data_IF_122903983356
#
_entry.id   IF_122903983356
#
_cell.length_a   1.000
_cell.length_b   1.000
_cell.length_c   1.000
_cell.angle_alpha   90.00
_cell.angle_beta   90.00
_cell.angle_gamma   90.00
#
_symmetry.space_group_name_H-M   'P 1'
#
loop_
_entity.id
_entity.type
_entity.pdbx_description
1 polymer ?
#
# COMPACT_ATOMS: atom_id res chain seq x y z
N UNK A 1 -28.35 -96.35 -65.92
CA UNK A 1 -27.67 -95.81 -64.77
C UNK A 1 -27.60 -94.00 -65.14
N UNK A 2 -28.87 -93.50 -65.06
CA UNK A 2 -29.00 -92.28 -64.11
C UNK A 2 -28.02 -91.59 -63.91
N UNK A 3 -27.60 -90.61 -63.31
CA UNK A 3 -28.84 -89.20 -63.56
C UNK A 3 -28.19 -87.80 -63.96
N UNK A 4 -28.89 -86.83 -64.22
CA UNK A 4 -28.56 -85.64 -64.34
C UNK A 4 -28.38 -84.39 -62.98
N UNK A 5 -28.03 -83.36 -63.38
CA UNK A 5 -27.59 -82.26 -62.44
C UNK A 5 -26.75 -82.04 -61.47
N UNK A 6 -26.29 -80.59 -62.16
CA UNK A 6 -27.15 -79.46 -62.14
C UNK A 6 -25.96 -77.97 -61.90
N UNK A 7 -25.93 -76.97 -62.84
CA UNK A 7 -25.80 -75.65 -62.70
C UNK A 7 -25.13 -74.93 -61.92
N UNK A 8 -24.23 -73.93 -61.99
CA UNK A 8 -24.31 -72.43 -61.82
C UNK A 8 -23.84 -71.92 -60.82
N UNK A 9 -22.68 -71.04 -61.46
CA UNK A 9 -22.34 -69.55 -61.34
C UNK A 9 -21.58 -68.82 -59.69
N UNK A 10 -20.31 -68.14 -60.59
CA UNK A 10 -19.64 -66.72 -60.28
C UNK A 10 -20.11 -66.55 -58.99
N UNK A 11 -18.22 -66.21 -58.24
CA UNK A 11 -18.03 -64.96 -58.13
C UNK A 11 -17.15 -65.07 -57.25
N UNK A 12 -16.02 -63.65 -57.75
CA UNK A 12 -14.62 -63.27 -57.64
C UNK A 12 -15.34 -62.22 -56.43
N UNK A 13 -13.73 -62.60 -55.60
CA UNK A 13 -12.89 -62.22 -54.57
C UNK A 13 -11.99 -61.77 -54.62
N UNK A 14 -11.70 -59.84 -54.84
CA UNK A 14 -10.79 -58.99 -54.44
C UNK A 14 -10.82 -58.65 -53.35
N UNK A 15 -9.99 -58.51 -53.06
CA UNK A 15 -8.52 -58.03 -51.81
C UNK A 15 -8.70 -56.69 -51.45
N UNK A 16 -9.68 -55.81 -51.09
CA UNK A 16 -8.93 -54.39 -51.23
C UNK A 16 -8.14 -54.02 -49.73
N UNK A 17 -7.06 -53.56 -49.82
CA UNK A 17 -5.91 -53.11 -48.48
C UNK A 17 -6.87 -51.80 -47.85
N UNK A 18 -7.26 -52.29 -46.43
CA UNK A 18 -7.69 -51.17 -45.46
C UNK A 18 -6.92 -49.79 -45.19
N UNK A 19 -7.10 -48.31 -46.08
CA UNK A 19 -6.93 -47.25 -46.18
C UNK A 19 -7.82 -46.68 -45.29
N UNK A 20 -7.92 -46.83 -43.77
CA UNK A 20 -8.61 -46.05 -42.72
C UNK A 20 -8.14 -45.89 -41.33
N UNK A 21 -6.95 -44.99 -41.14
CA UNK A 21 -6.36 -44.20 -40.17
C UNK A 21 -5.67 -43.36 -40.07
N UNK A 22 -5.19 -42.30 -40.92
CA UNK A 22 -4.81 -41.36 -41.34
C UNK A 22 -5.47 -40.06 -41.09
N UNK A 23 -6.61 -40.11 -41.37
CA UNK A 23 -7.46 -38.29 -40.89
C UNK A 23 -8.14 -38.38 -39.19
N UNK A 24 -8.35 -39.61 -38.69
CA UNK A 24 -8.08 -39.14 -37.27
C UNK A 24 -7.12 -39.19 -36.61
N UNK A 25 -5.94 -39.32 -36.95
CA UNK A 25 -5.08 -38.80 -36.03
C UNK A 25 -4.33 -37.16 -36.22
N UNK A 26 -4.98 -36.97 -37.42
CA UNK A 26 -4.72 -34.95 -37.77
C UNK A 26 -6.33 -34.49 -36.92
N UNK A 27 -7.36 -34.92 -36.85
CA UNK A 27 -8.34 -34.28 -36.39
C UNK A 27 -7.76 -34.23 -34.95
N UNK A 28 -7.17 -35.41 -33.95
CA UNK A 28 -7.10 -35.50 -33.00
C UNK A 28 -5.68 -34.50 -32.33
N UNK A 29 -4.66 -34.81 -33.46
CA UNK A 29 -3.60 -33.27 -33.22
C UNK A 29 -3.88 -32.28 -33.03
N UNK A 30 -4.90 -31.74 -34.11
CA UNK A 30 -5.32 -30.35 -34.34
C UNK A 30 -6.52 -29.96 -32.94
N UNK A 31 -7.27 -31.01 -32.30
CA UNK A 31 -7.99 -30.69 -31.18
C UNK A 31 -7.14 -30.51 -29.57
N UNK A 32 -6.13 -31.12 -29.53
CA UNK A 32 -5.13 -31.30 -28.62
C UNK A 32 -4.40 -30.22 -28.50
N UNK A 33 -4.19 -29.54 -29.35
CA UNK A 33 -3.32 -28.25 -29.70
C UNK A 33 -4.36 -26.88 -29.78
N UNK A 34 -5.64 -27.26 -29.69
CA UNK A 34 -6.98 -26.43 -29.57
C UNK A 34 -6.89 -26.18 -27.87
N UNK A 35 -7.37 -27.55 -27.52
CA UNK A 35 -7.43 -27.88 -26.26
C UNK A 35 -6.30 -26.75 -25.41
N UNK A 36 -4.73 -27.05 -25.58
CA UNK A 36 -3.37 -26.91 -25.52
C UNK A 36 -3.51 -24.91 -25.11
N UNK A 37 -4.28 -24.30 -26.19
CA UNK A 37 -4.31 -22.89 -26.49
C UNK A 37 -5.24 -22.43 -26.15
N UNK A 38 -6.76 -23.14 -25.49
CA UNK A 38 -7.77 -22.92 -24.61
C UNK A 38 -6.63 -22.91 -23.31
N UNK A 39 -5.98 -23.86 -23.03
CA UNK A 39 -5.91 -24.00 -22.11
C UNK A 39 -4.88 -22.97 -21.52
N UNK A 40 -3.66 -22.77 -22.12
CA UNK A 40 -3.10 -21.58 -21.92
C UNK A 40 -3.36 -20.28 -21.53
N UNK A 41 -4.46 -19.61 -22.88
CA UNK A 41 -5.32 -18.75 -22.82
C UNK A 41 -5.96 -18.56 -20.95
N UNK A 42 -6.31 -19.76 -20.92
CA UNK A 42 -7.46 -20.06 -19.91
C UNK A 42 -6.62 -19.94 -18.73
N UNK A 43 -5.52 -20.33 -18.47
CA UNK A 43 -4.36 -19.92 -17.50
C UNK A 43 -4.12 -18.61 -17.24
N UNK A 44 -3.61 -17.97 -18.41
CA UNK A 44 -3.22 -16.37 -18.46
C UNK A 44 -4.42 -15.79 -18.49
N UNK A 45 -5.86 -15.99 -18.54
CA UNK A 45 -6.72 -15.19 -18.44
C UNK A 45 -7.29 -15.71 -16.95
N UNK A 46 -6.65 -16.63 -16.19
CA UNK A 46 -7.19 -16.67 -14.99
C UNK A 46 -6.92 -15.57 -13.81
N UNK A 47 -7.67 -14.84 -13.74
CA UNK A 47 -7.70 -13.37 -12.72
C UNK A 47 -7.10 -14.12 -11.99
N UNK A 48 -5.65 -13.47 -11.71
CA UNK A 48 -4.97 -13.53 -10.11
C UNK A 48 -6.12 -13.09 -9.30
N UNK A 49 -6.87 -14.21 -8.11
CA UNK A 49 -7.84 -14.31 -7.07
C UNK A 49 -7.21 -12.18 -6.84
N UNK A 50 -7.81 -11.42 -6.22
CA UNK A 50 -7.58 -9.76 -5.76
C UNK A 50 -6.69 -10.15 -4.51
N UNK A 51 -5.59 -9.28 -4.83
CA UNK A 51 -4.60 -9.02 -4.33
C UNK A 51 -4.84 -9.19 -2.82
N UNK A 52 -4.13 -9.94 -1.72
CA UNK A 52 -4.78 -9.75 -0.24
C UNK A 52 -4.39 -8.30 0.03
N UNK A 53 -4.99 -7.61 1.05
CA UNK A 53 -5.08 -6.55 1.49
C UNK A 53 -3.66 -6.30 1.71
N UNK A 54 -3.17 -5.64 1.16
CA UNK A 54 -1.11 -4.64 1.66
C UNK A 54 -0.98 -3.68 1.40
N UNK A 55 0.08 -2.71 1.95
CA UNK A 55 0.55 -1.51 1.34
C UNK A 55 2.21 -2.02 0.86
N UNK A 56 2.53 -0.83 -0.30
CA UNK A 56 4.07 -1.80 -1.05
C UNK A 56 3.99 -0.16 -0.72
N UNK A 57 5.68 0.16 -0.60
CA UNK A 57 6.44 1.32 -0.87
C UNK A 57 7.21 1.15 -1.74
N UNK A 58 7.33 1.52 -2.83
CA UNK A 58 8.63 1.28 -3.92
C UNK A 58 9.28 2.85 -4.36
N UNK A 59 10.23 2.38 -4.40
CA UNK A 59 11.50 3.66 -5.11
C UNK A 59 12.62 3.81 -5.30
N UNK A 60 12.88 4.43 -6.50
CA UNK A 60 14.53 3.74 -6.99
C UNK A 60 15.00 2.38 -6.88
N UNK A 61 14.02 1.75 -7.47
CA UNK A 61 14.21 0.08 -7.42
C UNK A 61 13.73 -1.23 -6.13
N UNK A 62 14.04 -0.16 -5.14
CA UNK A 62 13.81 -1.29 -3.74
C UNK A 62 12.08 -0.94 -3.43
N UNK A 63 11.68 -2.31 -2.89
CA UNK A 63 10.21 -2.30 -2.68
C UNK A 63 10.37 -2.76 -1.35
N UNK A 64 9.34 -2.52 -0.18
CA UNK A 64 9.28 -2.56 1.04
C UNK A 64 7.66 -2.97 1.09
N UNK A 65 7.08 -4.22 1.35
CA UNK A 65 5.94 -4.94 1.70
C UNK A 65 5.24 -4.64 3.20
N UNK A 66 4.07 -4.50 3.30
CA UNK A 66 3.63 -3.67 4.76
C UNK A 66 2.11 -4.29 5.05
N UNK A 67 1.87 -4.77 6.46
CA UNK A 67 0.32 -5.27 6.45
C UNK A 67 0.12 -3.47 6.24
N UNK A 68 -1.57 -3.34 6.28
CA UNK A 68 -2.13 -2.05 5.98
C UNK A 68 -2.35 -1.36 7.64
N UNK A 69 -1.86 -2.00 8.54
CA UNK A 69 -1.77 -1.45 9.80
C UNK A 69 0.44 -0.82 10.24
N UNK A 70 1.12 -1.71 9.64
CA UNK A 70 2.00 -1.44 9.72
C UNK A 70 2.24 0.34 9.13
N UNK A 71 1.55 0.27 7.77
CA UNK A 71 1.60 1.33 6.38
C UNK A 71 0.89 2.92 7.56
N UNK A 72 -0.27 2.00 8.07
CA UNK A 72 -1.22 3.05 9.02
C UNK A 72 -0.14 4.02 10.37
N UNK A 73 0.72 2.96 10.98
CA UNK A 73 1.45 3.29 11.91
C UNK A 73 2.94 3.86 11.85
N UNK A 74 3.62 3.75 10.28
CA UNK A 74 4.76 4.58 9.90
C UNK A 74 3.63 5.57 9.29
N UNK A 75 3.32 6.13 8.69
CA UNK A 75 2.20 6.98 8.46
C UNK A 75 2.28 8.17 9.32
N UNK A 76 1.84 7.67 10.99
CA UNK A 76 1.48 8.19 12.10
C UNK A 76 2.71 8.73 12.62
N UNK A 77 3.86 7.99 12.75
CA UNK A 77 5.05 8.17 13.17
C UNK A 77 5.76 9.65 12.61
N UNK A 78 5.51 9.40 10.94
CA UNK A 78 5.86 10.48 9.84
C UNK A 78 5.31 11.84 10.16
N UNK A 79 3.81 11.46 10.28
CA UNK A 79 3.08 13.22 10.71
C UNK A 79 3.58 13.46 12.17
N UNK A 80 3.87 12.70 12.99
CA UNK A 80 4.45 13.49 14.26
C UNK A 80 5.21 13.93 13.80
N UNK A 81 6.79 13.41 13.27
CA UNK A 81 7.68 14.32 13.03
C UNK A 81 7.57 15.26 12.06
N UNK A 82 6.80 15.38 10.84
CA UNK A 82 6.32 16.76 9.85
C UNK A 82 5.89 17.66 11.51
N UNK A 83 5.06 17.57 12.38
CA UNK A 83 4.49 18.08 13.21
C UNK A 83 5.18 19.06 13.99
N UNK A 84 6.56 18.34 14.46
CA UNK A 84 7.43 18.91 15.39
C UNK A 84 8.85 19.49 14.55
N UNK A 85 8.12 19.85 13.18
CA UNK A 85 9.79 19.98 12.41
C UNK A 85 10.38 19.67 12.54
N UNK A 86 10.31 18.15 12.75
CA UNK A 86 11.84 17.62 12.69
C UNK A 86 12.10 17.09 11.42
N UNK A 87 13.95 17.13 11.53
CA UNK A 87 14.38 16.72 9.85
C UNK A 87 14.29 15.22 9.52
N UNK A 88 14.19 15.03 8.51
CA UNK A 88 13.30 13.40 7.70
C UNK A 88 14.60 12.31 8.46
N UNK A 89 16.01 13.05 8.94
CA UNK A 89 16.78 12.25 9.83
C UNK A 89 16.54 11.25 10.93
N UNK A 90 15.60 12.39 11.34
CA UNK A 90 15.31 12.29 12.78
C UNK A 90 14.20 11.06 12.65
N UNK A 91 13.01 11.20 11.84
CA UNK A 91 12.00 10.00 10.84
C UNK A 91 12.52 8.65 10.84
N UNK A 92 13.92 8.71 9.94
CA UNK A 92 14.38 7.37 9.47
C UNK A 92 14.67 6.76 11.13
N UNK A 93 15.69 7.34 11.73
CA UNK A 93 15.99 6.92 13.22
C UNK A 93 14.47 6.30 13.70
N UNK A 94 13.77 7.07 13.84
CA UNK A 94 12.44 6.41 14.85
C UNK A 94 11.64 5.02 14.10
N UNK A 95 11.51 5.27 12.55
CA UNK A 95 10.96 4.12 11.68
C UNK A 95 11.74 2.68 11.55
N UNK A 96 13.43 3.13 11.63
CA UNK A 96 14.08 1.74 11.58
C UNK A 96 14.24 1.65 13.15
N UNK A 97 14.44 1.96 14.66
CA UNK A 97 13.57 1.92 15.63
C UNK A 97 12.24 0.67 15.85
N UNK A 98 11.19 1.39 15.27
CA UNK A 98 9.93 0.85 15.34
C UNK A 98 10.11 -0.45 14.33
N UNK A 99 10.49 -0.41 13.37
CA UNK A 99 10.83 -1.97 12.89
C UNK A 99 11.65 -2.98 13.32
N UNK A 100 12.51 -2.24 14.42
CA UNK A 100 13.05 -3.70 15.25
C UNK A 100 12.49 -3.92 16.18
N UNK A 101 11.78 -2.74 17.03
CA UNK A 101 11.60 -3.33 18.14
C UNK A 101 9.87 -4.00 18.08
N UNK A 102 9.28 -3.71 17.14
CA UNK A 102 7.70 -4.34 17.02
C UNK A 102 7.39 -4.37 15.32
N UNK A 103 8.42 -4.40 14.67
CA UNK A 103 8.22 -4.39 13.21
C UNK A 103 6.94 -3.29 12.28
N UNK A 104 6.69 -1.89 13.35
CA UNK A 104 5.75 -1.19 13.12
C UNK A 104 4.52 -1.61 13.37
N UNK A 105 4.02 -2.75 14.70
CA UNK A 105 2.88 -3.23 14.63
C UNK A 105 2.70 -2.82 16.24
N UNK A 106 1.79 -2.14 16.49
CA UNK A 106 1.43 -1.64 17.81
C UNK A 106 1.08 -2.64 18.78
N UNK A 107 1.78 -2.97 19.28
CA UNK A 107 2.12 -4.30 20.00
C UNK A 107 1.04 -4.42 21.93
N UNK A 108 0.22 -5.08 22.14
CA UNK A 108 -0.10 -5.22 23.67
C UNK A 108 0.59 -5.84 24.54
N UNK A 109 1.42 -6.22 24.05
CA UNK A 109 2.49 -7.25 24.63
C UNK A 109 3.66 -6.85 23.67
N UNK A 110 4.62 -7.51 24.91
CA UNK A 110 5.85 -7.32 24.54
C UNK A 110 7.41 -8.18 25.86
N UNK A 111 8.27 -8.01 25.91
CA UNK A 111 9.11 -8.33 27.11
C UNK A 111 8.52 -7.75 28.14
N UNK A 112 8.21 -8.12 29.06
CA UNK A 112 7.90 -7.45 30.65
C UNK A 112 6.63 -7.16 30.36
N UNK A 113 6.85 -5.22 31.08
CA UNK A 113 5.46 -4.34 30.54
C UNK A 113 6.18 -3.82 29.47
N UNK A 114 7.14 -4.40 27.81
CA UNK A 114 7.38 -3.22 27.00
C UNK A 114 5.93 -3.11 26.08
N UNK A 115 5.38 -2.20 25.66
CA UNK A 115 3.70 -1.53 25.06
C UNK A 115 4.55 -1.24 23.38
N UNK A 116 3.58 -0.97 22.76
CA UNK A 116 3.26 -0.21 21.52
C UNK A 116 4.74 -0.48 20.58
N UNK A 117 4.86 0.69 19.37
CA UNK A 117 5.56 0.71 18.41
C UNK A 117 6.63 0.56 18.90
N UNK A 118 7.58 1.09 19.82
CA UNK A 118 8.57 1.17 20.04
C UNK A 118 9.02 0.23 21.31
N UNK A 119 8.11 -0.42 22.01
CA UNK A 119 8.51 -1.31 22.75
C UNK A 119 8.74 -0.62 24.32
N UNK A 120 8.06 0.44 24.40
CA UNK A 120 8.55 1.46 25.75
C UNK A 120 7.81 0.78 26.66
N UNK A 121 8.23 0.83 27.79
CA UNK A 121 7.79 0.55 29.62
C UNK A 121 7.95 1.47 30.56
N UNK A 122 6.23 1.58 30.74
CA UNK A 122 5.48 2.05 31.84
C UNK A 122 6.26 1.88 32.97
N UNK A 123 7.00 1.06 33.83
CA UNK A 123 7.96 0.75 34.75
C UNK A 123 9.38 1.38 34.30
N UNK A 124 9.67 1.92 33.16
CA UNK A 124 10.63 2.81 33.00
C UNK A 124 10.72 4.43 32.59
N UNK A 125 9.14 4.72 33.17
CA UNK A 125 8.90 6.30 32.92
C UNK A 125 8.62 6.49 31.34
N UNK A 126 8.26 6.09 30.76
CA UNK A 126 8.18 6.42 29.31
C UNK A 126 6.47 6.85 29.31
N UNK A 127 6.02 6.45 29.84
CA UNK A 127 4.32 6.54 30.18
C UNK A 127 3.55 5.82 30.68
N UNK A 128 2.02 5.98 31.24
CA UNK A 128 1.30 4.79 31.36
C UNK A 128 0.97 3.83 30.14
N UNK A 129 0.66 2.67 30.17
CA UNK A 129 0.09 1.83 29.17
C UNK A 129 -0.91 2.59 28.57
N UNK A 130 -1.96 3.29 28.97
CA UNK A 130 -2.92 3.76 28.06
C UNK A 130 -1.90 4.55 26.94
N UNK A 131 -1.01 5.13 26.96
CA UNK A 131 0.10 6.19 26.95
C UNK A 131 0.69 5.85 25.42
N UNK A 132 1.13 4.54 25.88
CA UNK A 132 2.28 3.83 24.96
C UNK A 132 1.61 3.30 24.02
N UNK A 133 0.47 2.86 24.01
CA UNK A 133 -0.41 2.32 23.40
C UNK A 133 -0.84 3.00 22.33
N UNK A 134 -0.72 4.71 22.45
CA UNK A 134 -1.33 5.52 21.70
C UNK A 134 0.10 5.65 20.46
N UNK A 135 0.00 5.58 19.32
CA UNK A 135 1.11 6.19 18.55
C UNK A 135 1.37 7.36 18.27
N UNK A 136 0.91 7.97 18.44
CA UNK A 136 0.93 9.51 18.12
C UNK A 136 1.77 9.92 19.52
N UNK A 137 1.32 9.48 20.95
CA UNK A 137 2.33 9.63 22.23
C UNK A 137 2.96 8.89 22.09
N UNK A 138 3.39 7.74 21.85
CA UNK A 138 4.22 6.94 21.78
C UNK A 138 5.42 7.58 20.97
N UNK A 139 5.65 7.76 19.73
CA UNK A 139 5.98 8.91 18.52
C UNK A 139 6.88 10.29 19.42
N UNK A 140 5.77 10.66 20.32
CA UNK A 140 6.15 11.99 20.78
C UNK A 140 7.02 11.70 21.83
N UNK A 141 7.20 10.76 22.49
CA UNK A 141 7.87 10.38 23.46
C UNK A 141 9.40 9.72 23.07
N UNK A 142 9.02 9.30 22.02
CA UNK A 142 10.26 8.74 21.37
C UNK A 142 11.34 9.87 21.15
N UNK A 143 10.50 10.62 20.33
CA UNK A 143 11.49 11.91 19.71
C UNK A 143 11.99 12.92 20.79
N UNK A 144 10.93 13.06 22.32
CA UNK A 144 11.49 13.98 23.15
C UNK A 144 12.71 13.20 23.52
N UNK A 145 13.19 11.35 23.51
CA UNK A 145 14.02 11.16 23.97
C UNK A 145 15.70 11.42 22.86
N UNK A 146 15.10 11.40 21.37
CA UNK A 146 16.07 11.55 20.25
C UNK A 146 16.68 12.98 20.48
N UNK A 147 15.76 14.31 20.42
CA UNK A 147 16.23 15.57 20.94
C UNK A 147 17.14 15.89 21.74
N UNK A 148 17.13 15.22 22.98
CA UNK A 148 18.25 15.00 23.86
C UNK A 148 18.98 14.99 23.40
N UNK A 149 19.67 13.80 22.33
CA UNK A 149 21.28 13.52 22.02
C UNK A 149 21.64 14.67 21.19
N UNK A 150 23.09 15.29 21.59
CA UNK A 150 23.21 16.19 21.00
C UNK A 150 23.69 15.81 19.65
N UNK A 151 23.90 16.02 18.17
CA UNK A 151 24.35 15.96 17.38
C UNK A 151 23.73 14.61 17.10
N UNK A 152 22.64 14.26 16.97
CA UNK A 152 22.06 12.83 16.79
C UNK A 152 21.76 12.53 15.19
N UNK A 153 21.84 13.80 14.44
CA UNK A 153 21.48 13.57 13.23
C UNK A 153 23.08 13.06 12.40
N UNK A 154 23.86 13.30 12.86
CA UNK A 154 25.37 12.96 12.44
C UNK A 154 25.38 11.56 12.79
N UNK A 155 25.04 11.22 13.89
CA UNK A 155 25.19 9.48 14.46
C UNK A 155 24.99 8.65 13.29
N UNK A 156 25.72 7.58 13.86
CA UNK A 156 25.12 6.21 12.75
C UNK A 156 23.91 6.08 13.45
N UNK A 157 22.63 5.55 12.38
CA UNK A 157 21.41 5.35 12.96
C UNK A 157 21.27 4.49 14.05
N UNK A 158 21.68 3.15 13.81
CA UNK A 158 22.09 2.33 14.77
C UNK A 158 22.22 3.24 16.70
N UNK A 159 23.26 4.10 16.61
CA UNK A 159 23.97 4.64 17.62
C UNK A 159 23.27 5.68 18.14
N UNK A 160 21.81 6.42 17.33
CA UNK A 160 21.28 7.02 17.97
C UNK A 160 20.23 6.36 18.01
N UNK A 161 19.55 5.37 17.61
CA UNK A 161 18.51 4.52 17.64
C UNK A 161 19.04 4.03 19.32
N UNK A 162 19.58 3.15 19.55
CA UNK A 162 20.34 2.75 20.73
C UNK A 162 20.55 3.83 21.81
N UNK A 163 21.35 4.98 21.69
CA UNK A 163 20.98 5.66 22.78
C UNK A 163 19.60 6.45 23.40
N UNK A 164 18.92 6.41 22.47
CA UNK A 164 17.41 6.58 23.11
C UNK A 164 16.86 5.30 23.75
N UNK A 165 17.07 4.06 22.85
CA UNK A 165 16.07 3.08 23.63
C UNK A 165 16.78 2.13 25.04
N UNK A 166 18.21 2.47 24.70
CA UNK A 166 19.25 1.75 25.44
C UNK A 166 18.96 0.28 25.64
N UNK A 167 18.89 -0.24 24.48
CA UNK A 167 18.68 -1.64 24.09
C UNK A 167 19.85 -2.54 24.57
N UNK A 168 20.02 -4.05 24.86
CA UNK A 168 21.14 -4.82 24.40
C UNK A 168 21.67 -5.25 23.57
N UNK A 169 21.41 -4.39 22.32
CA UNK A 169 21.57 -4.86 21.09
C UNK A 169 21.96 -4.06 19.95
N UNK A 170 22.96 -2.95 20.47
CA UNK A 170 22.69 -2.02 19.56
C UNK A 170 22.86 -1.86 17.37
N UNK A 171 23.84 -3.23 17.37
CA UNK A 171 24.12 -3.31 15.85
C UNK A 171 22.65 -4.02 15.21
N UNK A 172 21.52 -4.44 15.77
CA UNK A 172 20.31 -4.65 15.69
C UNK A 172 19.62 -3.94 14.52
N UNK A 173 19.63 -2.87 14.58
CA UNK A 173 19.26 -1.89 14.13
C UNK A 173 19.37 -1.63 12.43
N UNK A 174 20.70 -1.63 12.28
CA UNK A 174 21.21 -1.30 11.04
C UNK A 174 20.87 -2.27 9.88
N UNK A 175 20.48 -3.45 9.65
CA UNK A 175 19.40 -3.99 8.98
C UNK A 175 17.96 -3.29 8.58
N UNK A 176 17.83 -2.59 9.11
CA UNK A 176 16.51 -1.89 8.83
C UNK A 176 16.55 -0.64 8.17
N UNK A 177 17.63 -0.06 7.89
CA UNK A 177 18.30 1.76 7.55
C UNK A 177 17.72 1.66 6.22
N UNK A 178 17.48 0.64 5.36
CA UNK A 178 16.97 0.64 3.98
C UNK A 178 15.94 0.63 3.64
N UNK A 179 15.06 -0.03 4.78
CA UNK A 179 13.73 -0.02 4.76
C UNK A 179 13.31 1.28 5.57
N UNK A 180 13.73 1.99 6.39
CA UNK A 180 13.17 2.98 6.94
C UNK A 180 13.76 4.41 5.84
N UNK A 181 14.65 4.05 5.31
CA UNK A 181 14.88 5.21 4.44
C UNK A 181 13.89 5.44 3.21
N UNK A 182 13.37 4.23 3.09
CA UNK A 182 12.86 4.18 1.69
C UNK A 182 11.37 4.84 2.00
N UNK A 183 10.80 4.18 3.25
CA UNK A 183 9.59 4.59 4.56
C UNK A 183 9.50 6.22 4.56
N UNK A 184 10.49 6.71 4.73
CA UNK A 184 10.83 8.35 5.50
C UNK A 184 11.04 9.08 3.86
N UNK A 185 11.37 8.37 2.77
CA UNK A 185 11.36 9.17 1.71
C UNK A 185 9.60 8.87 0.83
N UNK A 186 9.23 8.25 1.16
CA UNK A 186 7.66 8.13 1.20
C UNK A 186 7.28 9.25 1.85
N UNK A 187 6.83 8.72 3.35
CA UNK A 187 6.05 9.60 3.95
C UNK A 187 6.41 10.94 3.83
N UNK A 188 7.33 11.03 4.02
CA UNK A 188 7.81 13.00 3.97
C UNK A 188 7.56 13.24 2.48
N UNK A 189 6.89 12.43 1.62
CA UNK A 189 6.31 12.83 -0.33
C UNK A 189 7.71 13.90 -1.14
N UNK A 190 8.91 13.25 -0.51
CA UNK A 190 10.05 13.19 -1.15
C UNK A 190 9.96 12.33 -2.58
N UNK A 191 9.83 11.25 -2.04
CA UNK A 191 8.76 10.55 -3.70
C UNK A 191 7.80 10.27 -3.88
N UNK A 192 7.48 10.97 -4.83
CA UNK A 192 5.92 11.54 -4.93
C UNK A 192 5.47 9.67 -5.86
N UNK A 193 4.37 9.54 -5.20
CA UNK A 193 3.38 8.03 -5.23
C UNK A 193 4.16 6.50 -4.92
N UNK A 194 4.90 7.09 -4.08
CA UNK A 194 6.06 5.89 -3.48
C UNK A 194 4.82 4.79 -3.00
N UNK A 195 4.17 5.20 -2.09
CA UNK A 195 2.65 4.27 -1.11
C UNK A 195 2.06 4.06 -1.69
N UNK A 196 1.76 2.81 -2.20
CA UNK A 196 0.03 2.60 -2.35
C UNK A 196 -0.24 1.32 -1.97
N UNK A 197 -1.87 1.24 -1.33
CA UNK A 197 -2.48 0.00 -0.79
C UNK A 197 -3.12 -0.73 -1.84
N UNK A 198 -3.23 -1.96 -1.66
CA UNK A 198 -4.68 -2.50 -1.50
C UNK A 198 -5.70 -3.26 -0.93
N UNK A 199 -6.63 -2.85 -1.23
CA UNK A 199 -7.66 -3.28 -0.28
C UNK A 199 -8.26 -4.83 -0.30
N UNK A 200 -8.00 -5.70 -0.74
CA UNK A 200 -8.13 -7.57 -0.30
C UNK A 200 -9.45 -7.74 -1.65
N UNK A 201 -9.66 -6.49 -2.35
CA UNK A 201 -10.86 -6.72 -3.51
C UNK A 201 -10.54 -5.16 -4.03
N UNK A 202 -11.49 -5.57 -5.51
CA UNK A 202 -11.18 -4.77 -6.65
C UNK A 202 -13.43 -4.80 -6.82
N UNK A 203 -13.91 -4.61 -5.61
CA UNK A 203 -15.42 -4.15 -5.70
C UNK A 203 -14.98 -2.56 -5.22
N UNK A 204 -16.48 -2.07 -5.96
CA UNK A 204 -16.95 -0.32 -5.35
C UNK A 204 -16.72 -0.91 -3.58
N UNK A 205 -17.21 -1.98 -3.23
CA UNK A 205 -17.22 -2.10 -1.33
C UNK A 205 -15.98 -2.60 -0.83
N UNK A 206 -14.90 -2.49 -1.72
CA UNK A 206 -13.46 -3.28 -1.23
C UNK A 206 -12.69 -1.97 0.18
N UNK A 207 -13.32 -0.48 0.09
CA UNK A 207 -13.10 -0.07 1.38
C UNK A 207 -14.25 -0.68 2.47
N UNK A 208 -14.50 -1.96 2.55
CA UNK A 208 -15.77 -2.34 2.76
C UNK A 208 -16.03 -2.01 4.10
N UNK A 209 -17.49 -2.09 4.61
CA UNK A 209 -18.21 -1.93 6.32
C UNK A 209 -18.96 -0.60 5.84
N UNK A 210 -18.94 -0.29 7.67
CA UNK A 210 -19.65 1.02 7.18
C UNK A 210 -19.21 2.12 6.78
N UNK A 211 -19.98 3.47 6.65
CA UNK A 211 -19.57 4.50 5.75
C UNK A 211 -18.55 5.21 6.30
N UNK A 212 -17.35 5.35 5.74
CA UNK A 212 -16.27 6.45 6.12
C UNK A 212 -17.01 7.52 6.35
N UNK A 213 -16.24 8.60 7.53
CA UNK A 213 -16.59 9.64 7.53
C UNK A 213 -15.61 11.07 7.95
N UNK A 214 -15.99 12.38 6.73
CA UNK A 214 -15.05 13.37 6.85
C UNK A 214 -14.85 13.68 7.92
N UNK A 215 -15.25 13.80 9.19
CA UNK A 215 -14.84 14.13 10.15
C UNK A 215 -13.82 13.08 11.37
N UNK A 216 -13.82 11.84 10.98
CA UNK A 216 -12.73 11.10 11.09
C UNK A 216 -11.62 11.32 10.35
N UNK A 217 -11.50 11.31 8.98
CA UNK A 217 -10.25 12.01 8.60
C UNK A 217 -9.34 13.26 9.34
N UNK A 218 -10.30 14.34 9.46
CA UNK A 218 -9.77 15.70 10.09
C UNK A 218 -9.51 15.59 11.27
N UNK A 219 -10.20 15.00 12.03
CA UNK A 219 -10.05 14.27 13.29
C UNK A 219 -8.61 13.60 13.27
N UNK A 220 -8.07 12.91 12.30
CA UNK A 220 -6.85 12.25 12.53
C UNK A 220 -5.74 13.01 12.04
N UNK A 221 -5.99 13.83 11.16
CA UNK A 221 -4.99 14.65 10.66
C UNK A 221 -5.07 15.83 11.08
N UNK A 222 -5.58 16.15 11.93
CA UNK A 222 -5.65 17.06 12.96
C UNK A 222 -4.67 16.87 13.98
N UNK A 223 -4.74 15.89 14.86
CA UNK A 223 -4.10 14.95 15.62
C UNK A 223 -2.85 14.82 15.20
N UNK A 224 -2.18 14.16 14.22
CA UNK A 224 -1.02 13.89 13.93
C UNK A 224 0.22 14.96 13.58
N UNK A 225 -0.55 15.49 12.69
CA UNK A 225 -0.13 16.85 12.10
C UNK A 225 -0.16 17.97 12.91
N UNK A 226 -0.83 18.18 13.37
CA UNK A 226 -0.97 19.04 15.03
C UNK A 226 -1.63 20.34 13.87
N UNK A 227 -1.35 21.83 13.99
CA UNK A 227 -1.86 23.44 13.80
C UNK A 227 -1.58 23.41 12.67
N UNK A 228 -0.75 22.49 12.33
CA UNK A 228 0.03 23.00 10.66
C UNK A 228 -1.09 22.70 9.11
N UNK A 229 -1.70 21.41 9.32
CA UNK A 229 -3.15 21.06 8.37
C UNK A 229 -4.06 21.69 8.62
N UNK A 230 -4.69 22.13 7.48
CA UNK A 230 -5.97 22.89 8.02
C UNK A 230 -6.96 22.20 6.86
N UNK A 231 -7.64 20.94 7.22
CA UNK A 231 -8.51 20.60 6.80
C UNK A 231 -9.80 20.67 6.14
N UNK A 232 -10.38 20.99 5.58
CA UNK A 232 -11.67 21.83 4.99
C UNK A 232 -12.70 20.44 4.44
N UNK A 233 -13.99 20.88 4.23
CA UNK A 233 -14.81 20.22 3.78
C UNK A 233 -14.95 20.70 2.47
N UNK A 234 -14.76 19.48 1.78
CA UNK A 234 -14.62 20.00 -0.36
C UNK A 234 -16.50 20.46 -0.84
N UNK A 235 -16.29 20.76 -1.94
CA UNK A 235 -17.37 21.10 -2.24
C UNK A 235 -18.21 19.69 -2.80
N UNK A 236 -17.59 18.74 -2.79
CA UNK A 236 -18.39 17.27 -3.23
C UNK A 236 -18.62 16.93 -1.52
N UNK A 237 -19.96 16.15 -1.56
CA UNK A 237 -19.72 15.08 -0.49
C UNK A 237 -19.09 14.41 0.06
N UNK A 238 -18.56 14.09 1.31
CA UNK A 238 -17.57 13.03 1.56
C UNK A 238 -16.39 13.37 1.30
N UNK A 239 -15.84 14.64 0.83
CA UNK A 239 -14.44 14.25 0.52
C UNK A 239 -13.66 15.52 1.49
N UNK A 240 -12.80 15.62 1.90
CA UNK A 240 -11.71 16.44 2.43
C UNK A 240 -10.72 16.92 1.67
N UNK A 241 -10.80 18.00 1.70
CA UNK A 241 -9.85 18.87 0.96
C UNK A 241 -8.42 19.67 2.21
N UNK A 242 -7.51 19.20 2.02
CA UNK A 242 -6.20 19.60 2.33
C UNK A 242 -5.11 20.27 1.76
N UNK A 243 -5.15 21.94 2.51
CA UNK A 243 -4.16 22.51 1.49
C UNK A 243 -2.52 21.34 1.26
N UNK A 244 -1.97 21.82 0.19
CA UNK A 244 -0.75 21.06 0.36
C UNK A 244 0.66 22.49 0.55
N UNK A 245 0.30 23.47 0.49
CA UNK A 245 0.66 24.48 1.28
C UNK A 245 0.58 25.08 2.70
N UNK A 246 1.66 25.31 3.41
CA UNK A 246 1.53 26.05 4.58
C UNK A 246 0.45 27.23 4.18
N UNK A 247 -0.11 27.81 5.54
CA UNK A 247 -0.10 29.09 5.22
C UNK A 247 0.53 30.74 5.85
N UNK A 248 1.13 31.07 4.76
CA UNK A 248 2.00 31.73 4.71
C UNK A 248 3.33 31.77 3.31
N UNK A 249 2.84 30.90 2.41
CA UNK A 249 4.19 30.80 1.20
C UNK A 249 4.79 30.24 1.66
N UNK A 250 5.36 28.84 0.77
CA UNK A 250 6.81 27.85 1.02
C UNK A 250 6.94 27.56 -0.08
N UNK A 251 8.55 27.54 -0.22
CA UNK A 251 9.40 27.67 -1.22
C UNK A 251 9.20 26.94 -2.64
N UNK A 252 9.68 27.37 -3.58
CA UNK A 252 8.90 26.56 -4.63
C UNK A 252 9.00 24.93 -4.85
N UNK A 253 8.35 24.26 -4.74
CA UNK A 253 8.54 22.85 -4.25
C UNK A 253 7.77 22.25 -3.05
N UNK A 254 7.74 22.80 -2.08
CA UNK A 254 7.39 22.25 -0.53
C UNK A 254 6.52 22.03 -0.66
N UNK A 255 4.92 23.04 -1.60
CA UNK A 255 3.68 22.14 -1.91
C UNK A 255 3.39 21.12 -2.01
N UNK A 256 4.62 20.89 -3.16
CA UNK A 256 4.33 19.46 -3.97
C UNK A 256 4.96 18.19 -3.39
N UNK A 257 6.08 18.41 -2.18
CA UNK A 257 6.68 17.03 -0.96
C UNK A 257 5.06 17.41 -0.34
N UNK A 258 4.69 18.21 0.59
CA UNK A 258 3.88 18.53 1.31
C UNK A 258 2.71 17.60 1.25
N UNK A 259 1.99 18.28 -0.11
CA UNK A 259 0.96 17.76 -0.87
C UNK A 259 1.33 16.10 -1.05
N UNK A 260 2.45 15.59 -1.26
CA UNK A 260 2.67 13.89 -1.78
C UNK A 260 2.78 12.85 -0.49
N UNK A 261 3.44 14.02 0.99
CA UNK A 261 3.24 13.70 2.30
C UNK A 261 1.43 12.97 3.20
N UNK A 262 1.08 14.03 2.46
CA UNK A 262 -0.73 14.28 3.03
C UNK A 262 -1.49 12.96 2.44
N UNK A 263 -0.98 13.22 0.71
CA UNK A 263 -1.44 12.29 -0.06
C UNK A 263 -1.07 10.52 0.24
N UNK A 264 0.04 10.38 0.23
CA UNK A 264 0.38 8.83 0.85
C UNK A 264 -0.10 8.73 2.62
N UNK A 265 0.08 9.44 3.37
CA UNK A 265 -0.31 9.46 4.50
C UNK A 265 -2.13 9.48 4.19
N UNK A 266 -2.43 9.75 3.41
CA UNK A 266 -4.16 9.17 3.01
C UNK A 266 -4.41 7.77 3.10
N UNK A 267 -3.43 7.51 1.87
CA UNK A 267 -3.71 5.87 1.06
C UNK A 267 -2.90 4.74 2.52
N UNK A 268 -2.08 5.36 2.97
CA UNK A 268 -1.70 4.17 4.09
C UNK A 268 -2.49 4.30 5.26
N UNK A 269 -3.74 5.06 5.68
CA UNK A 269 -4.60 5.29 6.33
C UNK A 269 -5.80 4.68 5.46
N UNK A 270 -5.95 3.78 4.28
CA UNK A 270 -7.26 3.81 3.62
C UNK A 270 -8.39 3.17 4.05
N UNK A 271 -7.39 1.62 4.83
CA UNK A 271 -8.51 0.73 5.32
C UNK A 271 -9.26 1.16 7.03
N UNK A 272 -8.48 1.91 7.68
CA UNK A 272 -8.79 2.12 8.87
C UNK A 272 -10.08 3.42 8.38
N UNK A 273 -9.31 4.53 7.76
CA UNK A 273 -10.37 5.47 7.82
C UNK A 273 -11.62 5.62 6.56
N UNK A 274 -11.37 4.39 5.85
CA UNK A 274 -12.36 4.08 4.86
C UNK A 274 -12.05 5.15 3.52
N UNK A 275 -11.06 5.46 3.01
CA UNK A 275 -10.82 5.69 2.04
C UNK A 275 -11.06 5.42 1.05
N UNK A 276 -11.91 6.00 -0.17
CA UNK A 276 -12.26 5.49 -1.18
C UNK A 276 -11.17 6.13 -2.61
N UNK A 277 -10.89 7.34 -2.50
CA UNK A 277 -10.02 8.03 -3.75
C UNK A 277 -9.13 8.79 -3.27
N UNK A 278 -7.90 9.20 -3.66
CA UNK A 278 -7.08 10.18 -2.79
C UNK A 278 -6.84 10.97 -4.66
N UNK A 279 -6.66 12.08 -4.41
CA UNK A 279 -5.99 13.06 -5.22
C UNK A 279 -4.98 14.02 -5.12
N UNK A 280 -3.95 14.06 -5.58
CA UNK A 280 -3.32 14.99 -5.85
C UNK A 280 -1.83 15.18 -6.84
N UNK A 281 -1.54 15.98 -7.55
CA UNK A 281 -0.57 16.54 -8.24
C UNK A 281 -1.05 15.54 -9.73
N UNK A 282 -1.96 15.84 -10.71
CA UNK A 282 -2.85 14.97 -11.47
C UNK A 282 -2.62 13.76 -11.33
N UNK A 283 -2.66 13.24 -10.38
CA UNK A 283 -2.51 11.00 -10.11
C UNK A 283 -3.65 11.67 -9.23
N UNK A 284 -4.29 10.00 -9.34
CA UNK A 284 -5.64 9.21 -8.45
C UNK A 284 -4.97 8.26 -7.95
N UNK A 285 -4.98 7.95 -6.77
CA UNK A 285 -5.47 6.27 -6.15
C UNK A 285 -6.61 6.10 -5.76
N UNK A 286 -7.20 4.79 -5.77
CA UNK A 286 -8.53 4.82 -5.56
C UNK A 286 -8.97 2.45 -5.22
N UNK A 287 -9.55 2.66 -4.44
CA UNK A 287 -9.83 1.54 -3.70
C UNK A 287 -10.49 0.60 -4.37
N UNK A 288 -11.39 0.72 -5.20
CA UNK A 288 -12.12 -0.10 -6.22
C UNK A 288 -10.86 -0.20 -7.53
N UNK A 289 -9.28 0.11 -7.92
CA UNK A 289 -8.62 0.11 -8.70
C UNK A 289 -7.43 -0.02 -8.07
N UNK A 290 -6.92 -0.73 -6.75
CA UNK A 290 -5.71 -0.53 -5.48
C UNK A 290 -4.49 -0.95 -6.50
N UNK A 291 -4.78 -2.09 -6.92
CA UNK A 291 -3.97 -3.15 -7.41
C UNK A 291 -3.48 -2.39 -8.38
N UNK A 292 -3.87 -1.27 -9.29
CA UNK A 292 -3.07 -0.45 -10.19
C UNK A 292 -2.25 0.74 -9.79
N UNK A 293 -2.42 0.99 -8.19
CA UNK A 293 -2.09 1.45 -7.63
C UNK A 293 -2.29 3.38 -7.92
N UNK A 294 -1.20 4.10 -7.97
CA UNK A 294 -1.53 5.63 -8.17
C UNK A 294 -1.36 5.81 -10.09
N UNK A 295 -2.30 6.24 -10.26
CA UNK A 295 -3.17 6.27 -11.63
C UNK A 295 -3.00 7.81 -12.16
N UNK A 296 -2.41 8.35 -13.80
CA UNK A 296 -2.66 9.66 -14.14
C UNK A 296 -3.98 9.69 -14.42
N UNK A 297 -4.38 11.10 -13.81
CA UNK A 297 -5.78 11.68 -13.99
C UNK A 297 -5.80 12.39 -15.37
N UNK A 298 -7.06 11.49 -16.33
CA UNK A 298 -7.06 11.71 -17.28
C UNK A 298 -7.65 13.68 -17.20
N UNK A 299 -7.68 14.77 -17.82
CA UNK A 299 -8.29 15.95 -17.88
C UNK A 299 -9.48 15.33 -17.87
N UNK A 300 -10.11 16.00 -17.19
CA UNK A 300 -12.17 16.13 -17.31
C UNK A 300 -12.75 16.06 -18.79
N UNK A 301 -12.44 15.64 -19.72
CA UNK A 301 -13.46 15.91 -21.29
C UNK A 301 -14.94 16.34 -20.86
N UNK A 302 -15.37 17.60 -20.15
CA UNK A 302 -16.99 18.10 -19.53
C UNK A 302 -16.54 19.73 -19.66
N UNK A 303 -17.51 20.17 -20.45
CA UNK A 303 -17.66 21.60 -20.51
C UNK A 303 -17.62 22.58 -19.15
N UNK A 304 -16.98 23.71 -18.80
CA UNK A 304 -17.36 24.68 -18.82
C UNK A 304 -17.45 24.76 -17.04
N UNK A 305 -17.14 23.92 -16.32
CA UNK A 305 -17.26 24.07 -14.46
C UNK A 305 -15.38 23.39 -14.28
N UNK A 306 -14.67 24.21 -13.52
CA UNK A 306 -13.40 23.98 -12.70
C UNK A 306 -13.28 22.71 -12.22
N UNK A 307 -13.18 21.35 -12.76
CA UNK A 307 -13.16 20.11 -12.64
C UNK A 307 -11.49 19.62 -11.77
N UNK A 308 -10.62 20.26 -12.48
CA UNK A 308 -9.59 20.20 -12.43
C UNK A 308 -9.08 20.66 -10.74
N UNK A 309 -8.43 19.45 -9.96
CA UNK A 309 -8.33 19.64 -8.52
C UNK A 309 -7.34 20.58 -8.71
N UNK A 310 -7.34 22.03 -7.98
CA UNK A 310 -6.49 23.20 -7.65
C UNK A 310 -5.17 22.44 -6.90
N UNK A 311 -3.80 22.84 -8.22
CA UNK A 311 -2.77 22.12 -7.92
C UNK A 311 -2.38 22.78 -6.02
N UNK A 312 -3.15 23.08 -6.05
CA UNK A 312 -2.60 23.40 -4.34
C UNK A 312 -3.07 22.65 -3.26
N UNK A 313 -4.19 21.54 -3.56
CA UNK A 313 -5.09 20.65 -3.03
C UNK A 313 -4.93 19.15 -2.85
N UNK A 314 -4.59 18.34 -1.32
CA UNK A 314 -4.76 16.77 -1.72
C UNK A 314 -6.66 16.84 -1.22
N UNK A 315 -6.84 15.93 -2.33
CA UNK A 315 -8.77 15.68 -1.79
C UNK A 315 -8.59 13.89 -1.88
N UNK A 316 -8.83 13.98 -0.22
CA UNK A 316 -9.59 12.68 0.05
C UNK A 316 -10.72 12.45 0.42
N UNK A 317 -11.50 11.50 -0.72
CA UNK A 317 -12.77 10.91 -0.53
C UNK A 317 -13.07 9.74 0.55
N UNK A 318 -14.39 9.57 0.93
CA UNK A 318 -14.61 8.44 2.14
C UNK A 318 -15.61 7.51 1.23
N UNK A 319 -15.21 6.63 1.59
CA UNK A 319 -16.64 5.04 1.39
C UNK A 319 -17.68 5.67 1.84
N UNK A 320 -18.86 5.23 0.82
CA UNK A 320 -20.32 5.12 1.36
C UNK A 320 -20.55 3.85 1.81
#
# INVERSE_FOLDING_TARGET
>A
MSQKSGKSGRSTTSTKPAKRKRRGRTFLTAAVVLLGLAGYGLYHAQDKGPAAAGCTVTADGDTLDLSPSQAANAATVAAVATSRGLPERALTIALATALQESRLDNLDHGDRDSLGLFQQRPSQGWGTAQQILDPVYASNAFFDGLVKIEGYSRLPLTVAAQRVQKSGFPQAYAKHETDATLLSAALTGRKAAALSCTTGADTPYSAGGRLGRTERVTDRLTREFGSQVKPRAAVEPRTVAVPAAPAGGAAEGDGARRGWELAQWAVAHAHDLKVEQVTFGGRKWAAAQSGKGWQKQRPDSAKGGSGAAPDGFVRITVAQ
#
